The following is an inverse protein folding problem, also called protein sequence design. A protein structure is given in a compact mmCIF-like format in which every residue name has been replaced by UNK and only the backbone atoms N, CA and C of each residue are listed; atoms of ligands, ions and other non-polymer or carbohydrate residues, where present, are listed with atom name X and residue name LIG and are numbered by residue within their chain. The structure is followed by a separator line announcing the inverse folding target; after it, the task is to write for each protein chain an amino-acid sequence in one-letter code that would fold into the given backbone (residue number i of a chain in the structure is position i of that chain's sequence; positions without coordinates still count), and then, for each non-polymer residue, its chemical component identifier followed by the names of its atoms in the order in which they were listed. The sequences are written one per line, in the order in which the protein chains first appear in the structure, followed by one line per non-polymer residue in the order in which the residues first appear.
data_IF_112553442129
#
_entry.id   IF_112553442129
#
_cell.length_a   1.000
_cell.length_b   1.000
_cell.length_c   1.000
_cell.angle_alpha   90.00
_cell.angle_beta   90.00
_cell.angle_gamma   90.00
#
_symmetry.space_group_name_H-M   'P 1'
#
loop_
_entity.id
_entity.type
_entity.pdbx_description
1 polymer ?
#
# COMPACT_ATOMS: atom_id res chain seq x y z
N UNK A 1 -20.38 -12.03 49.56
CA UNK A 1 -21.28 -12.69 48.66
C UNK A 1 -21.19 -11.42 47.34
N UNK A 2 -20.47 -11.74 46.57
CA UNK A 2 -19.98 -10.76 45.57
C UNK A 2 -21.29 -10.95 44.60
N UNK A 3 -21.90 -9.76 44.38
CA UNK A 3 -23.05 -9.32 43.05
C UNK A 3 -22.03 -8.83 41.78
N UNK A 4 -21.00 -9.72 41.03
CA UNK A 4 -21.20 -9.55 39.80
C UNK A 4 -21.87 -10.05 39.04
N UNK A 5 -22.57 -9.40 38.23
CA UNK A 5 -23.49 -9.26 37.36
C UNK A 5 -24.01 -8.16 36.78
N UNK A 6 -23.90 -7.94 35.22
CA UNK A 6 -24.57 -7.23 34.15
C UNK A 6 -24.29 -5.80 34.04
N UNK A 7 -22.53 -5.10 33.90
CA UNK A 7 -22.05 -3.83 33.63
C UNK A 7 -22.19 -4.67 31.82
N UNK A 8 -21.71 -5.41 31.25
CA UNK A 8 -21.81 -5.64 29.72
C UNK A 8 -22.68 -5.85 28.81
N UNK A 9 -24.01 -6.46 29.69
CA UNK A 9 -25.45 -6.64 29.21
C UNK A 9 -25.75 -5.51 29.00
N UNK A 10 -25.68 -4.06 29.58
CA UNK A 10 -26.46 -3.06 29.30
C UNK A 10 -25.89 -2.09 28.21
N UNK A 11 -24.05 -1.88 28.25
CA UNK A 11 -23.95 -1.43 27.30
C UNK A 11 -24.16 -1.87 25.55
N UNK A 12 -23.97 -3.07 25.87
CA UNK A 12 -24.25 -3.76 24.31
C UNK A 12 -25.89 -3.68 23.69
N UNK A 13 -26.61 -3.51 25.23
CA UNK A 13 -28.00 -3.38 24.38
C UNK A 13 -28.46 -1.54 24.03
N UNK A 14 -27.70 -0.84 24.82
CA UNK A 14 -27.93 0.64 24.23
C UNK A 14 -26.98 0.93 22.89
N UNK A 15 -25.41 -0.24 22.89
CA UNK A 15 -25.78 0.34 21.64
C UNK A 15 -26.02 -0.58 20.19
N UNK A 16 -26.69 -1.67 20.25
CA UNK A 16 -27.76 -2.09 19.71
C UNK A 16 -29.18 -1.42 19.20
N UNK A 17 -29.45 -0.59 20.41
CA UNK A 17 -30.25 0.54 19.94
C UNK A 17 -30.22 1.81 19.28
N UNK A 18 -29.08 2.32 19.10
CA UNK A 18 -28.35 3.68 18.50
C UNK A 18 -28.12 2.95 17.16
N UNK A 19 -27.54 1.57 17.35
CA UNK A 19 -27.18 1.05 15.80
C UNK A 19 -28.50 1.19 15.08
N UNK A 20 -29.87 0.48 15.63
CA UNK A 20 -31.00 -0.13 14.94
C UNK A 20 -31.89 1.54 15.01
N UNK A 21 -31.07 2.51 15.26
CA UNK A 21 -32.27 3.89 15.47
C UNK A 21 -31.43 4.83 14.32
N UNK A 22 -29.90 4.37 13.88
CA UNK A 22 -29.21 4.86 12.52
C UNK A 22 -28.90 3.80 11.80
N UNK A 23 -29.71 2.78 11.82
CA UNK A 23 -29.56 2.04 10.98
C UNK A 23 -30.96 0.88 10.55
N UNK A 24 -31.68 1.68 9.84
CA UNK A 24 -33.29 1.27 10.31
C UNK A 24 -33.79 0.13 9.12
N UNK A 25 -32.68 -0.57 7.96
CA UNK A 25 -33.03 -1.32 6.82
C UNK A 25 -32.19 -2.72 7.14
N UNK A 26 -31.10 -2.44 8.24
CA UNK A 26 -30.19 -3.56 8.37
C UNK A 26 -31.60 -4.92 9.06
N UNK A 27 -31.22 -6.33 8.07
CA UNK A 27 -32.02 -6.90 8.66
C UNK A 27 -31.51 -7.59 10.18
N UNK A 28 -32.51 -7.48 11.17
CA UNK A 28 -32.86 -8.04 12.50
C UNK A 28 -33.05 -9.50 12.34
N UNK A 29 -32.91 -10.37 13.27
CA UNK A 29 -33.66 -11.26 14.26
C UNK A 29 -33.66 -11.11 15.81
N UNK A 30 -34.33 -11.60 16.71
CA UNK A 30 -34.27 -11.97 17.85
C UNK A 30 -32.98 -11.59 18.76
N UNK A 31 -31.84 -11.74 18.30
CA UNK A 31 -30.79 -12.39 18.93
C UNK A 31 -29.98 -11.36 18.09
N UNK A 32 -29.74 -10.35 16.97
CA UNK A 32 -28.61 -9.39 16.18
C UNK A 32 -28.97 -9.06 14.66
N UNK A 33 -28.07 -8.66 14.34
CA UNK A 33 -28.00 -8.48 13.03
C UNK A 33 -28.14 -9.67 12.00
N UNK A 34 -28.56 -10.19 11.05
CA UNK A 34 -28.23 -11.51 10.02
C UNK A 34 -27.49 -11.39 9.13
N UNK A 35 -26.44 -12.24 8.80
CA UNK A 35 -25.41 -12.08 8.00
C UNK A 35 -25.71 -13.88 7.31
N UNK A 36 -25.77 -13.70 5.97
CA UNK A 36 -26.08 -14.57 5.19
C UNK A 36 -24.73 -14.98 4.26
N UNK A 37 -23.31 -14.65 4.95
CA UNK A 37 -22.31 -14.96 4.88
C UNK A 37 -21.21 -14.50 5.69
N UNK A 38 -19.69 -14.98 5.74
CA UNK A 38 -19.19 -14.43 6.66
C UNK A 38 -18.63 -13.46 6.57
N UNK A 39 -18.17 -13.07 5.43
CA UNK A 39 -17.77 -11.67 4.70
C UNK A 39 -18.90 -10.51 4.85
N UNK A 40 -20.26 -10.66 5.42
CA UNK A 40 -21.28 -9.73 5.71
C UNK A 40 -21.41 -9.60 7.69
N UNK A 41 -20.29 -10.50 8.02
CA UNK A 41 -20.42 -10.47 9.55
C UNK A 41 -19.21 -9.38 9.47
N UNK A 42 -18.32 -9.71 8.65
CA UNK A 42 -16.71 -8.78 8.92
C UNK A 42 -17.27 -7.23 7.91
N UNK A 43 -17.85 -6.85 7.29
CA UNK A 43 -17.96 -6.14 6.92
C UNK A 43 -18.42 -5.33 7.86
N UNK A 44 -19.59 -5.70 8.78
CA UNK A 44 -20.33 -5.13 9.48
C UNK A 44 -19.62 -4.78 10.52
N UNK A 45 -18.70 -5.44 11.43
CA UNK A 45 -17.83 -5.72 12.51
C UNK A 45 -16.82 -4.61 11.99
N UNK A 46 -16.07 -4.47 11.04
CA UNK A 46 -15.35 -3.16 10.43
C UNK A 46 -16.23 -2.00 10.45
N UNK A 47 -17.07 -1.51 10.15
CA UNK A 47 -18.23 -0.88 10.46
C UNK A 47 -17.69 -0.20 11.64
N UNK A 48 -18.37 -1.00 12.54
CA UNK A 48 -18.72 -0.63 13.76
C UNK A 48 -17.24 -0.16 15.17
N UNK A 49 -16.19 -0.74 14.15
CA UNK A 49 -14.97 -0.74 14.57
C UNK A 49 -14.31 1.04 14.38
N UNK A 50 -14.69 1.13 13.34
CA UNK A 50 -14.27 2.44 12.61
C UNK A 50 -14.66 3.33 13.82
N UNK A 51 -16.18 3.51 13.37
CA UNK A 51 -17.33 3.93 13.86
C UNK A 51 -16.62 4.16 15.73
N UNK A 52 -16.36 2.93 16.20
CA UNK A 52 -16.00 3.48 18.10
C UNK A 52 -14.65 4.11 17.98
N UNK A 53 -13.61 3.94 16.99
CA UNK A 53 -12.16 4.82 17.18
C UNK A 53 -12.47 6.43 16.40
N UNK A 54 -14.11 6.43 16.14
CA UNK A 54 -13.87 8.12 15.94
C UNK A 54 -13.97 8.56 14.32
N UNK A 55 -13.71 7.64 13.22
CA UNK A 55 -13.06 7.20 12.32
C UNK A 55 -14.25 8.25 11.25
N UNK A 56 -15.64 7.80 11.71
CA UNK A 56 -16.70 8.75 11.37
C UNK A 56 -17.55 8.52 12.21
N UNK A 57 -18.82 9.13 11.91
CA UNK A 57 -19.96 9.31 13.21
C UNK A 57 -21.51 8.19 11.87
N UNK A 58 -22.18 8.04 13.15
CA UNK A 58 -23.13 7.51 12.69
C UNK A 58 -23.87 8.25 11.58
N UNK A 59 -23.99 9.27 11.69
CA UNK A 59 -24.79 10.58 10.57
C UNK A 59 -24.23 10.31 9.54
N UNK A 60 -22.97 10.24 9.34
CA UNK A 60 -22.41 10.40 8.52
C UNK A 60 -21.74 9.18 8.14
N UNK A 61 -21.97 7.72 8.45
CA UNK A 61 -22.35 6.22 8.08
C UNK A 61 -23.91 6.34 7.19
N UNK A 62 -24.88 6.81 7.82
CA UNK A 62 -26.08 6.58 7.13
C UNK A 62 -26.29 7.42 6.11
N UNK A 63 -25.85 8.61 5.74
CA UNK A 63 -25.67 9.51 4.77
C UNK A 63 -25.03 8.60 3.27
N UNK A 64 -23.55 7.67 3.61
CA UNK A 64 -22.86 7.43 2.46
C UNK A 64 -23.78 6.19 2.37
N UNK A 65 -24.28 5.70 3.33
CA UNK A 65 -24.96 3.97 3.01
C UNK A 65 -26.19 4.50 1.71
N UNK A 66 -27.00 5.72 2.78
CA UNK A 66 -27.82 6.43 1.55
C UNK A 66 -27.79 6.65 0.33
N UNK A 67 -26.37 7.33 -0.31
CA UNK A 67 -25.97 7.32 -1.17
C UNK A 67 -25.53 5.99 -2.59
N UNK A 68 -24.94 4.81 -1.62
CA UNK A 68 -24.85 3.60 -2.54
C UNK A 68 -25.61 3.11 -2.70
N UNK A 69 -26.92 2.90 -1.86
CA UNK A 69 -27.98 2.49 -2.34
C UNK A 69 -28.75 2.85 -3.52
N UNK A 70 -28.50 4.33 -3.41
CA UNK A 70 -29.05 5.28 -4.59
C UNK A 70 -28.57 5.23 -6.08
N UNK A 71 -27.42 4.64 -5.43
CA UNK A 71 -26.44 4.51 -6.98
C UNK A 71 -26.56 3.19 -7.63
N UNK A 72 -27.04 2.16 -6.76
CA UNK A 72 -26.95 0.53 -7.17
C UNK A 72 -28.94 0.51 -7.66
N UNK A 73 -29.69 1.22 -6.93
CA UNK A 73 -31.00 1.15 -7.65
C UNK A 73 -30.69 2.07 -8.95
N UNK A 74 -30.20 2.81 -8.99
CA UNK A 74 -30.11 3.80 -10.28
C UNK A 74 -29.75 2.68 -11.56
N UNK A 75 -28.75 2.06 -11.11
CA UNK A 75 -28.16 1.25 -12.27
C UNK A 75 -29.05 -0.32 -12.19
N UNK A 76 -30.27 -0.49 -11.64
CA UNK A 76 -30.92 -1.30 -12.23
C UNK A 76 -31.11 -2.42 -11.44
N UNK A 77 -30.44 -2.79 -9.82
CA UNK A 77 -30.66 -2.86 -9.01
C UNK A 77 -32.24 -3.42 -8.34
N UNK A 78 -32.80 -5.11 -7.97
CA UNK A 78 -33.93 -5.12 -7.94
C UNK A 78 -34.37 -4.98 -6.72
N UNK A 79 -33.59 -5.43 -5.90
CA UNK A 79 -33.34 -4.45 -3.91
C UNK A 79 -34.28 -5.71 -3.70
N UNK A 80 -33.84 -6.82 -3.52
CA UNK A 80 -33.80 -8.38 -3.22
C UNK A 80 -33.70 -8.96 -1.87
N UNK A 81 -32.82 -7.88 -1.34
CA UNK A 81 -32.38 -7.76 0.28
C UNK A 81 -31.17 -8.77 0.03
N UNK A 82 -31.23 -9.26 -1.06
CA UNK A 82 -29.46 -9.83 -1.08
C UNK A 82 -27.90 -9.02 -1.42
N UNK A 83 -28.30 -7.70 -1.95
CA UNK A 83 -27.48 -6.73 -2.37
C UNK A 83 -27.11 -5.89 -1.42
N UNK A 84 -27.61 -6.07 0.01
CA UNK A 84 -27.76 -5.16 0.68
C UNK A 84 -26.17 -4.90 1.28
N UNK A 85 -26.01 -5.76 2.00
CA UNK A 85 -24.48 -6.06 2.28
C UNK A 85 -23.75 -5.45 1.37
N UNK A 86 -23.81 -5.46 -0.30
CA UNK A 86 -23.04 -4.87 -1.31
C UNK A 86 -23.06 -3.41 -1.10
N UNK A 87 -23.89 -3.25 -1.51
CA UNK A 87 -24.15 -1.49 -0.69
C UNK A 87 -23.33 -0.94 0.52
N UNK A 88 -23.73 -1.82 1.73
CA UNK A 88 -22.59 -1.27 2.62
C UNK A 88 -21.11 -1.69 2.65
N UNK A 89 -20.75 -2.71 2.04
CA UNK A 89 -19.47 -2.26 1.45
C UNK A 89 -18.78 -1.14 0.64
N UNK A 90 -19.77 -1.01 -0.70
CA UNK A 90 -19.43 0.17 -1.36
C UNK A 90 -19.52 1.78 -0.68
N UNK A 91 -20.52 1.82 0.49
CA UNK A 91 -20.49 2.64 1.25
C UNK A 91 -19.37 2.61 2.29
N UNK A 92 -18.72 1.55 2.66
CA UNK A 92 -17.60 1.65 3.62
C UNK A 92 -16.31 2.29 2.86
N UNK A 93 -15.96 1.89 1.44
CA UNK A 93 -15.32 1.91 0.85
C UNK A 93 -15.41 3.68 0.89
N UNK A 94 -15.97 3.85 -0.06
CA UNK A 94 -16.29 5.31 0.03
C UNK A 94 -15.91 6.34 1.04
N UNK A 95 -16.39 6.03 2.23
CA UNK A 95 -16.63 6.78 3.22
C UNK A 95 -15.18 6.64 3.86
N UNK A 96 -14.27 5.81 3.87
CA UNK A 96 -13.00 5.42 4.35
C UNK A 96 -12.10 6.25 3.55
N UNK A 97 -12.02 5.85 2.23
CA UNK A 97 -11.34 6.88 1.81
C UNK A 97 -11.46 7.97 1.68
N UNK A 98 -12.85 8.77 1.83
CA UNK A 98 -13.26 10.47 1.83
C UNK A 98 -12.55 10.69 3.21
N UNK A 99 -12.13 9.74 3.96
CA UNK A 99 -11.88 10.15 5.38
C UNK A 99 -10.02 9.83 5.55
N UNK A 100 -9.64 9.39 4.17
CA UNK A 100 -7.95 9.91 4.14
C UNK A 100 -7.81 8.23 4.43
N UNK A 101 -8.34 7.12 5.07
CA UNK A 101 -7.80 5.27 5.88
C UNK A 101 -7.28 4.93 4.43
N UNK A 102 -7.89 4.94 3.30
CA UNK A 102 -7.29 4.32 2.68
C UNK A 102 -7.43 5.03 0.49
N UNK A 103 -7.00 4.37 -0.18
CA UNK A 103 -6.65 5.24 -1.28
C UNK A 103 -7.25 4.55 -1.89
N UNK A 104 -8.27 5.11 -3.39
CA UNK A 104 -8.61 4.19 -4.39
C UNK A 104 -7.95 2.99 -5.23
N UNK A 105 -6.55 3.44 -5.47
CA UNK A 105 -5.56 2.92 -5.88
C UNK A 105 -5.46 1.97 -5.18
N UNK A 106 -5.36 2.24 -3.73
CA UNK A 106 -5.19 0.80 -2.33
C UNK A 106 -6.14 -0.52 -2.83
N UNK A 107 -7.07 0.23 -2.91
CA UNK A 107 -8.53 -1.07 -2.69
C UNK A 107 -8.41 -1.50 -4.45
N UNK A 108 -7.89 -1.14 -5.31
CA UNK A 108 -7.99 -1.87 -6.40
C UNK A 108 -6.53 -2.79 -6.38
N UNK A 109 -5.35 -2.03 -5.98
CA UNK A 109 -4.44 -3.04 -5.94
C UNK A 109 -4.89 -4.34 -4.62
N UNK A 110 -5.25 -4.20 -3.48
CA UNK A 110 -5.85 -5.27 -3.11
C UNK A 110 -6.64 -6.10 -3.46
N UNK A 111 -7.65 -5.42 -4.42
CA UNK A 111 -8.63 -6.79 -5.21
C UNK A 111 -7.56 -7.41 -6.06
N UNK A 112 -7.01 -7.00 -6.91
CA UNK A 112 -5.64 -7.40 -8.00
C UNK A 112 -4.88 -8.31 -7.00
N UNK A 113 -4.75 -7.98 -5.85
CA UNK A 113 -3.54 -8.89 -4.94
C UNK A 113 -4.26 -10.24 -4.93
N UNK A 114 -5.32 -10.31 -4.21
CA UNK A 114 -6.38 -11.43 -3.90
C UNK A 114 -7.00 -11.96 -4.80
N UNK A 115 -7.16 -11.78 -6.01
CA UNK A 115 -7.45 -12.58 -7.35
C UNK A 115 -6.30 -12.83 -7.94
N UNK A 116 -5.26 -12.71 -7.99
CA UNK A 116 -4.01 -13.49 -8.18
C UNK A 116 -3.54 -14.41 -7.28
N UNK A 117 -4.46 -14.15 -5.62
CA UNK A 117 -3.81 -15.16 -4.94
C UNK A 117 -4.51 -16.56 -4.59
N UNK A 118 -6.13 -16.09 -5.35
CA UNK A 118 -7.37 -17.08 -5.38
C UNK A 118 -7.11 -18.11 -6.52
N UNK A 119 -6.08 -17.53 -7.89
CA UNK A 119 -5.82 -17.98 -8.46
C UNK A 119 -4.55 -19.01 -8.19
N UNK A 120 -4.04 -18.81 -7.92
CA UNK A 120 -2.70 -19.09 -7.68
C UNK A 120 -2.74 -20.21 -6.18
N UNK A 121 -3.77 -20.28 -5.76
CA UNK A 121 -3.89 -21.32 -4.74
C UNK A 121 -4.21 -22.65 -5.03
N UNK A 122 -3.80 -23.63 -4.67
CA UNK A 122 -4.17 -25.03 -5.14
C UNK A 122 -5.57 -25.50 -4.56
N UNK A 123 -6.50 -26.27 -5.23
CA UNK A 123 -7.76 -26.55 -4.65
C UNK A 123 -7.74 -27.06 -3.33
N UNK A 124 -8.56 -26.85 -2.07
CA UNK A 124 -8.02 -27.18 -0.58
C UNK A 124 -7.38 -26.75 0.18
N UNK A 125 -6.95 -25.90 -0.34
CA UNK A 125 -5.88 -24.68 0.42
C UNK A 125 -6.62 -23.54 0.54
N UNK A 126 -5.92 -22.49 2.38
CA UNK A 126 -6.64 -21.36 2.14
C UNK A 126 -6.04 -20.34 1.50
N UNK A 127 -6.71 -19.56 0.63
CA UNK A 127 -6.56 -18.30 -0.02
C UNK A 127 -5.83 -17.50 1.25
N UNK A 128 -4.34 -17.41 0.81
CA UNK A 128 -3.79 -16.82 1.90
C UNK A 128 -3.12 -15.81 1.07
N UNK A 129 -3.64 -14.24 1.64
CA UNK A 129 -2.37 -13.24 1.31
C UNK A 129 -1.25 -13.10 2.07
N UNK A 130 -0.07 -13.28 1.22
CA UNK A 130 1.12 -13.42 1.63
C UNK A 130 1.17 -12.02 2.34
N UNK A 131 1.22 -12.07 3.96
CA UNK A 131 1.68 -10.94 4.45
C UNK A 131 3.04 -10.26 4.14
N UNK A 132 2.79 -9.76 2.77
CA UNK A 132 4.13 -8.40 3.08
C UNK A 132 3.83 -7.72 4.78
N UNK A 133 5.06 -8.02 5.18
CA UNK A 133 5.69 -7.36 5.94
C UNK A 133 6.02 -5.78 5.25
N UNK A 134 4.58 -5.11 5.05
CA UNK A 134 5.07 -4.49 4.10
C UNK A 134 5.09 -2.97 4.56
N UNK A 135 6.07 -2.10 3.66
CA UNK A 135 6.29 -0.90 4.36
C UNK A 135 5.24 -0.30 4.76
N UNK A 136 5.37 0.63 5.30
CA UNK A 136 3.86 1.80 5.74
C UNK A 136 3.00 1.78 4.43
N UNK A 137 1.98 2.09 4.59
CA UNK A 137 1.56 2.84 3.23
C UNK A 137 2.13 4.44 2.84
N UNK A 138 2.43 5.10 4.02
CA UNK A 138 2.94 6.67 3.64
C UNK A 138 4.61 6.39 3.19
N UNK A 139 5.22 5.17 3.32
CA UNK A 139 6.32 4.84 2.97
C UNK A 139 6.55 4.66 1.67
N UNK A 140 5.15 3.99 1.08
CA UNK A 140 5.26 3.45 -0.42
C UNK A 140 4.66 4.32 -0.57
N UNK A 141 4.04 5.23 -0.59
CA UNK A 141 3.70 6.84 -1.39
C UNK A 141 4.26 7.86 -1.36
N UNK A 142 5.38 7.91 -0.25
CA UNK A 142 6.44 8.52 -0.28
C UNK A 142 7.69 8.02 -1.56
N UNK A 143 8.05 6.78 -1.31
CA UNK A 143 8.80 6.24 -2.73
C UNK A 143 8.04 6.69 -4.29
N UNK A 144 6.82 6.45 -4.39
CA UNK A 144 6.06 6.67 -5.52
C UNK A 144 6.18 7.98 -6.34
N UNK A 145 6.20 8.83 -5.43
CA UNK A 145 6.19 10.56 -5.72
C UNK A 145 7.54 10.98 -5.57
N UNK A 146 8.45 10.59 -4.75
CA UNK A 146 9.71 10.91 -4.94
C UNK A 146 9.92 11.04 -6.58
N UNK A 147 10.77 11.81 -6.32
CA UNK A 147 11.94 11.90 -7.96
C UNK A 147 13.54 11.71 -7.62
N UNK A 148 13.51 10.49 -8.42
CA UNK A 148 14.91 9.91 -9.01
C UNK A 148 15.40 11.00 -9.38
N UNK A 149 17.02 11.84 -9.15
CA UNK A 149 17.73 12.22 -10.55
C UNK A 149 18.61 11.24 -10.42
N UNK A 150 19.06 11.35 -11.95
CA UNK A 150 20.46 10.65 -11.99
C UNK A 150 21.55 12.05 -12.80
N UNK A 151 22.67 12.12 -11.85
CA UNK A 151 23.60 13.13 -12.23
C UNK A 151 24.13 13.17 -13.70
N UNK A 152 23.18 13.10 -14.69
CA UNK A 152 23.85 12.78 -16.52
C UNK A 152 24.34 14.36 -17.56
N UNK A 153 24.45 14.18 -18.58
CA UNK A 153 24.76 15.39 -18.65
C UNK A 153 23.78 15.76 -19.97
N UNK A 154 22.57 16.35 -20.13
CA UNK A 154 22.32 16.78 -19.06
C UNK A 154 21.39 16.00 -17.11
N UNK A 155 21.12 15.92 -17.08
CA UNK A 155 20.13 15.65 -15.41
C UNK A 155 19.31 14.80 -15.80
N UNK A 156 18.81 13.62 -15.27
CA UNK A 156 17.73 12.68 -15.76
C UNK A 156 16.68 12.73 -14.77
N UNK A 157 15.14 12.85 -14.36
CA UNK A 157 14.49 13.01 -13.27
C UNK A 157 13.39 11.84 -13.66
N UNK A 158 13.61 10.74 -12.95
CA UNK A 158 12.65 9.21 -12.55
C UNK A 158 11.75 9.35 -11.77
N UNK A 159 10.75 9.26 -12.27
CA UNK A 159 9.47 8.94 -10.97
C UNK A 159 8.65 7.47 -11.83
N UNK A 160 8.34 6.89 -10.44
CA UNK A 160 7.91 5.36 -10.63
C UNK A 160 6.94 4.85 -11.61
N UNK A 161 6.78 4.26 -12.40
CA UNK A 161 5.48 3.67 -13.26
C UNK A 161 5.50 4.65 -14.48
N UNK A 162 6.72 6.05 -14.50
CA UNK A 162 6.06 6.75 -15.94
C UNK A 162 7.55 6.72 -16.70
N UNK A 163 7.36 6.05 -17.92
CA UNK A 163 8.05 6.33 -18.97
C UNK A 163 8.97 7.24 -18.81
N UNK A 164 10.55 7.45 -19.08
CA UNK A 164 11.12 8.07 -19.20
C UNK A 164 12.37 7.86 -20.68
N UNK A 165 12.44 8.46 -21.85
CA UNK A 165 12.79 8.43 -23.14
C UNK A 165 14.30 8.59 -22.71
N UNK A 166 14.62 9.74 -21.77
CA UNK A 166 16.03 10.31 -21.56
C UNK A 166 16.90 9.08 -20.57
N UNK A 167 16.64 8.10 -19.84
CA UNK A 167 17.17 7.20 -18.83
C UNK A 167 17.16 6.11 -19.78
N UNK A 168 15.77 5.75 -21.08
CA UNK A 168 16.03 4.73 -21.68
C UNK A 168 17.04 4.94 -22.91
N UNK A 169 17.29 6.61 -23.33
CA UNK A 169 18.40 6.69 -24.35
C UNK A 169 19.78 6.30 -23.87
N UNK A 170 20.10 6.48 -22.09
CA UNK A 170 21.14 6.66 -21.27
C UNK A 170 21.39 5.26 -21.27
N UNK A 171 20.36 4.10 -21.26
CA UNK A 171 20.55 2.35 -20.72
C UNK A 171 21.12 2.15 -22.33
N UNK A 172 20.64 2.44 -24.02
CA UNK A 172 20.89 2.13 -25.08
C UNK A 172 22.55 2.81 -25.54
N UNK A 173 23.06 3.92 -24.61
CA UNK A 173 24.18 4.51 -25.17
C UNK A 173 25.39 3.83 -24.19
N UNK A 174 24.66 3.28 -23.02
CA UNK A 174 25.67 2.65 -22.38
C UNK A 174 25.78 0.58 -23.43
N UNK A 175 24.75 0.18 -23.52
CA UNK A 175 24.70 -1.28 -24.05
C UNK A 175 24.28 -1.76 -23.09
N UNK A 176 23.50 -1.15 -22.38
CA UNK A 176 23.02 -2.11 -21.16
C UNK A 176 21.10 -2.35 -21.24
N UNK A 177 20.83 -3.05 -20.81
CA UNK A 177 19.51 -3.55 -21.12
C UNK A 177 18.64 -3.05 -19.81
N UNK A 178 19.26 -3.00 -18.46
CA UNK A 178 18.60 -2.31 -17.41
C UNK A 178 19.71 -1.61 -16.59
N UNK A 179 19.39 -0.91 -15.10
CA UNK A 179 20.01 -0.06 -14.33
C UNK A 179 18.90 -0.56 -13.25
N UNK A 180 19.75 -0.28 -12.10
CA UNK A 180 19.28 0.14 -10.36
C UNK A 180 19.78 1.37 -10.02
N UNK A 181 18.92 1.74 -9.32
CA UNK A 181 19.11 2.88 -8.16
C UNK A 181 19.22 3.09 -7.08
N UNK A 182 20.09 3.07 -6.47
CA UNK A 182 19.92 2.65 -4.88
C UNK A 182 21.04 3.55 -3.76
N UNK A 183 20.48 3.48 -2.73
CA UNK A 183 21.25 4.40 -2.00
C UNK A 183 21.76 3.19 -0.59
N UNK A 184 22.69 3.28 0.52
CA UNK A 184 22.85 2.44 1.12
C UNK A 184 22.28 3.54 2.33
N UNK A 185 21.85 4.72 2.67
CA UNK A 185 21.60 5.74 3.57
C UNK A 185 20.53 4.55 4.08
N UNK A 186 20.36 5.40 5.57
CA UNK A 186 19.17 4.63 6.54
C UNK A 186 18.91 3.56 6.88
N UNK A 187 19.46 2.21 6.67
CA UNK A 187 18.86 0.56 6.66
C UNK A 187 17.30 0.46 7.21
N UNK A 188 16.73 -0.02 6.34
CA UNK A 188 15.22 -0.21 6.57
C UNK A 188 14.32 1.23 7.30
N UNK A 189 15.33 2.17 6.87
CA UNK A 189 14.94 3.87 7.23
C UNK A 189 15.38 4.40 8.86
N UNK A 190 16.09 3.62 9.41
CA UNK A 190 16.76 3.58 10.92
C UNK A 190 17.51 4.97 10.53
N UNK A 191 17.31 5.77 11.02
CA UNK A 191 17.92 7.20 10.85
C UNK A 191 19.62 7.11 11.20
N UNK A 192 20.52 7.13 10.32
CA UNK A 192 21.99 6.84 10.91
C UNK A 192 22.58 8.45 11.20
N UNK A 193 23.93 8.20 11.73
CA UNK A 193 24.82 9.38 11.47
C UNK A 193 25.44 9.57 10.40
N UNK A 194 25.69 10.93 9.67
CA UNK A 194 26.31 11.63 8.44
C UNK A 194 27.40 10.70 8.37
N UNK A 195 28.34 10.13 9.21
CA UNK A 195 29.44 9.77 9.13
C UNK A 195 29.73 8.26 9.01
N UNK A 196 28.41 7.51 9.62
CA UNK A 196 27.91 6.09 9.02
C UNK A 196 27.60 5.92 7.61
N UNK A 197 26.53 6.73 7.74
CA UNK A 197 25.73 6.80 5.95
C UNK A 197 26.84 7.19 5.05
N UNK A 198 27.71 7.92 5.50
CA UNK A 198 28.75 8.19 4.47
C UNK A 198 29.90 6.94 4.29
N UNK A 199 29.83 6.43 5.22
CA UNK A 199 30.62 5.15 4.96
C UNK A 199 29.90 4.09 4.49
N UNK A 200 28.59 3.77 4.82
CA UNK A 200 28.03 2.85 4.33
C UNK A 200 27.90 2.97 2.57
N UNK A 201 27.92 3.93 2.28
CA UNK A 201 27.38 4.66 0.75
C UNK A 201 28.85 4.49 0.04
N UNK A 202 29.82 5.10 0.67
CA UNK A 202 31.64 4.29 0.03
C UNK A 202 31.63 2.61 0.05
N UNK A 203 30.96 2.08 0.70
CA UNK A 203 30.81 1.02 0.75
C UNK A 203 29.80 0.17 -0.50
N UNK A 204 28.83 1.02 -0.62
CA UNK A 204 28.05 0.43 -1.86
C UNK A 204 28.54 0.87 -3.25
N UNK A 205 29.31 2.10 -3.27
CA UNK A 205 29.90 2.11 -4.40
C UNK A 205 30.82 1.10 -4.66
N UNK A 206 32.18 0.64 -3.75
CA UNK A 206 33.14 -0.04 -3.89
C UNK A 206 32.97 -1.37 -4.50
N UNK A 207 31.09 -2.07 -3.22
CA UNK A 207 30.35 -3.21 -3.92
C UNK A 207 29.93 -3.51 -5.61
N UNK A 208 29.47 -2.19 -5.97
CA UNK A 208 28.76 -2.13 -7.01
C UNK A 208 29.94 -2.13 -8.36
N UNK A 209 31.29 -1.64 -8.05
CA UNK A 209 32.63 -1.67 -8.35
C UNK A 209 32.77 -3.22 -8.64
N UNK A 210 33.00 -3.82 -7.56
CA UNK A 210 33.25 -5.38 -7.55
C UNK A 210 32.44 -6.61 -8.44
N UNK A 211 31.12 -5.86 -8.47
CA UNK A 211 30.21 -6.63 -9.32
C UNK A 211 30.81 -6.31 -10.62
N UNK A 212 31.82 -5.45 -10.83
CA UNK A 212 31.62 -5.27 -12.64
C UNK A 212 31.02 -4.37 -12.86
N UNK A 213 30.12 -3.53 -12.25
CA UNK A 213 29.28 -2.52 -13.24
C UNK A 213 30.02 -1.55 -12.65
N UNK A 214 29.51 -0.37 -13.62
CA UNK A 214 29.46 0.97 -14.11
C UNK A 214 28.34 1.68 -12.88
N UNK A 215 28.80 3.23 -12.36
CA UNK A 215 27.68 3.33 -11.67
C UNK A 215 27.66 5.20 -12.22
N UNK A 216 26.91 5.72 -12.29
CA UNK A 216 26.47 7.34 -12.13
C UNK A 216 25.87 7.65 -10.97
N UNK A 217 26.18 9.10 -10.50
CA UNK A 217 25.72 9.56 -9.17
C UNK A 217 24.58 9.98 -9.44
N UNK A 218 24.00 10.18 -8.41
CA UNK A 218 21.91 10.71 -8.43
C UNK A 218 21.75 10.61 -7.08
N UNK A 219 20.87 11.33 -6.76
CA UNK A 219 19.66 11.43 -5.62
C UNK A 219 18.64 11.62 -5.54
N UNK A 220 17.75 10.96 -4.61
CA UNK A 220 16.10 11.31 -4.35
C UNK A 220 15.89 12.28 -3.52
N UNK A 221 14.85 12.42 -4.14
CA UNK A 221 14.33 13.78 -3.92
C UNK A 221 12.69 13.72 -2.93
N UNK A 222 12.46 14.37 -2.24
CA UNK A 222 11.01 14.67 -2.25
C UNK A 222 9.96 15.50 -2.93
N UNK A 223 8.93 15.88 -3.14
CA UNK A 223 8.58 17.06 -3.93
C UNK A 223 8.12 18.23 -2.66
N UNK A 224 8.01 17.43 -1.63
CA UNK A 224 7.91 18.93 -0.36
C UNK A 224 8.94 19.42 0.35
N UNK A 225 10.26 18.86 -0.30
CA UNK A 225 11.97 19.05 0.32
C UNK A 225 11.73 18.70 1.57
N UNK A 226 11.05 17.93 2.09
CA UNK A 226 10.95 17.11 3.90
C UNK A 226 12.13 16.46 4.26
N UNK A 227 12.71 15.80 3.32
CA UNK A 227 13.83 14.93 3.52
C UNK A 227 15.02 15.34 2.56
N UNK A 228 16.27 15.43 3.22
CA UNK A 228 17.34 15.64 2.79
C UNK A 228 18.12 14.92 1.55
N UNK A 229 18.13 15.12 0.74
CA UNK A 229 18.98 14.32 -0.47
C UNK A 229 19.51 13.14 -0.16
N UNK A 230 19.31 12.10 -0.54
CA UNK A 230 20.32 10.99 -0.21
C UNK A 230 20.95 10.49 -1.36
N UNK A 231 22.32 10.80 -0.65
CA UNK A 231 23.51 10.25 -2.29
C UNK A 231 23.01 8.99 -2.26
N UNK A 232 22.67 8.57 -3.84
CA UNK A 232 22.51 7.60 -4.24
C UNK A 232 22.98 7.41 -5.54
N UNK A 233 22.94 6.01 -6.17
CA UNK A 233 23.70 5.87 -7.28
C UNK A 233 23.11 4.88 -8.15
N UNK A 234 22.98 5.17 -9.82
CA UNK A 234 22.61 4.46 -10.50
C UNK A 234 23.39 3.41 -11.21
N UNK A 235 23.58 2.06 -10.81
CA UNK A 235 24.18 1.10 -11.34
C UNK A 235 23.51 0.32 -12.41
N UNK A 236 24.01 0.88 -13.57
CA UNK A 236 24.09 0.04 -15.40
C UNK A 236 24.78 -1.27 -15.04
N UNK A 237 23.83 -1.96 -16.09
CA UNK A 237 23.48 -3.16 -16.34
C UNK A 237 23.11 -4.28 -15.53
N UNK A 238 22.75 -3.62 -14.05
CA UNK A 238 22.55 -4.26 -12.60
C UNK A 238 21.26 -5.31 -12.92
N UNK A 239 21.37 -5.99 -13.04
CA UNK A 239 19.77 -6.97 -13.03
C UNK A 239 19.31 -7.13 -11.68
N UNK A 240 18.07 -7.95 -12.51
CA UNK A 240 17.28 -7.49 -10.82
C UNK A 240 17.55 -8.68 -9.75
N UNK A 241 18.74 -9.70 -10.26
CA UNK A 241 19.65 -10.54 -9.05
C UNK A 241 20.59 -9.74 -8.16
N UNK A 242 20.98 -8.76 -9.06
CA UNK A 242 22.04 -7.83 -8.69
C UNK A 242 20.87 -6.85 -7.68
N UNK A 243 20.17 -6.48 -8.17
CA UNK A 243 19.26 -5.67 -7.20
C UNK A 243 18.42 -6.00 -5.98
N UNK A 244 18.32 -7.65 -5.99
CA UNK A 244 17.65 -8.02 -4.76
C UNK A 244 19.19 -8.22 -3.88
N UNK A 245 20.87 -8.59 -4.41
CA UNK A 245 21.77 -8.69 -3.71
C UNK A 245 22.08 -7.55 -3.19
N UNK A 246 21.72 -6.31 -3.69
CA UNK A 246 22.02 -4.87 -3.11
C UNK A 246 20.84 -4.28 -1.91
N UNK A 247 20.09 -4.70 -2.71
CA UNK A 247 18.85 -5.08 -1.01
C UNK A 247 19.22 -5.25 0.06
N UNK A 248 19.40 -6.59 -0.10
CA UNK A 248 19.67 -7.28 1.40
C UNK A 248 20.96 -7.08 1.95
N UNK A 249 22.01 -6.65 1.26
CA UNK A 249 23.71 -6.65 1.82
C UNK A 249 23.68 -5.16 2.37
N UNK A 250 22.75 -3.94 1.52
CA UNK A 250 22.84 -2.49 2.41
C UNK A 250 21.31 -1.97 2.93
N UNK A 251 20.54 -3.24 3.45
CA UNK A 251 19.61 -3.03 4.30
C UNK A 251 18.23 -2.27 3.68
N UNK A 252 18.50 -2.53 2.42
CA UNK A 252 16.96 -1.48 2.05
C UNK A 252 15.94 -1.50 1.81
N UNK A 253 14.68 -0.72 2.58
CA UNK A 253 13.50 -1.33 1.87
C UNK A 253 13.13 -1.64 0.71
N UNK A 254 13.73 -0.52 -0.07
CA UNK A 254 13.22 -0.64 -1.48
C UNK A 254 14.64 0.08 -2.62
N UNK A 255 14.35 -0.50 -3.92
CA UNK A 255 15.54 0.34 -4.78
C UNK A 255 14.32 0.39 -6.03
N UNK A 256 14.99 1.29 -6.76
CA UNK A 256 14.01 1.83 -8.30
C UNK A 256 14.88 1.05 -9.43
N UNK A 257 14.56 -0.34 -9.98
CA UNK A 257 14.99 -0.78 -11.19
C UNK A 257 14.56 0.04 -12.52
N UNK A 258 14.63 0.00 -13.24
CA UNK A 258 14.54 0.65 -14.83
C UNK A 258 15.18 -0.36 -15.85
N UNK A 259 14.18 -1.17 -16.78
CA UNK A 259 14.32 -1.77 -17.95
C UNK A 259 14.78 -0.71 -19.63
N UNK A 260 15.12 -1.52 -20.38
CA UNK A 260 14.92 -1.10 -21.67
C UNK A 260 13.97 -0.23 -22.20
N UNK A 261 12.91 -0.22 -21.80
CA UNK A 261 11.90 0.74 -21.84
C UNK A 261 11.69 1.95 -21.24
N UNK A 262 12.72 2.68 -20.08
CA UNK A 262 13.07 3.23 -19.39
C UNK A 262 12.25 3.19 -18.60
N UNK A 263 11.11 2.43 -18.17
CA UNK A 263 10.14 2.55 -16.75
C UNK A 263 10.61 2.31 -15.50
N UNK A 264 10.82 3.00 -14.68
CA UNK A 264 11.43 2.89 -13.19
C UNK A 264 10.02 2.16 -12.78
N UNK A 265 10.38 0.89 -12.17
CA UNK A 265 10.02 -0.13 -11.21
C UNK A 265 10.28 0.32 -9.77
N UNK A 266 9.39 0.40 -8.81
CA UNK A 266 10.03 0.29 -7.02
C UNK A 266 10.19 -1.32 -7.14
N UNK A 267 10.97 -1.70 -7.26
CA UNK A 267 11.31 -3.01 -6.34
C UNK A 267 12.04 -3.16 -4.61
N UNK A 268 10.85 -3.70 -4.04
CA UNK A 268 10.75 -4.36 -2.63
C UNK A 268 11.85 -5.17 -1.99
N UNK A 269 12.25 -5.18 -0.75
CA UNK A 269 13.10 -5.88 -0.18
C UNK A 269 12.47 -7.25 -0.34
N UNK A 270 13.42 -8.49 -0.60
CA UNK A 270 13.02 -10.08 -0.79
C UNK A 270 12.02 -10.18 -0.05
N UNK A 271 12.16 -9.67 1.29
CA UNK A 271 11.74 -10.19 2.77
C UNK A 271 10.22 -9.68 2.78
N UNK A 272 10.20 -8.73 1.76
CA UNK A 272 8.27 -8.50 1.71
C UNK A 272 7.43 -9.01 0.37
N UNK A 273 8.42 -10.07 -0.29
CA UNK A 273 7.73 -10.53 -1.60
C UNK A 273 7.73 -12.48 -1.43
#
# INVERSE_FOLDING_TARGET
MPQTRDMTSNDNKSKLHELRAALPELPFDDDGPVFRAPWQAQAFAMTLALHERGVFTWKEWAHALSIAIRDAQAAGDPDRGDTYYAHWLDALERLTAEKGCVSEAMLARRRVEWDEAARGTPHGQPIVLKRMHGLPIATLDAYHTATYRIEARPDIDMKIGVANGAVASLLAAHGVESAVFVTAFNPFGHVLAPDENAARQRALIERVGQMGLRALPGAGFDPKEVWVAEASLLALGATRAAADALMTEFEQNAIVYVDRAGVPQLLLHPEYR
#
